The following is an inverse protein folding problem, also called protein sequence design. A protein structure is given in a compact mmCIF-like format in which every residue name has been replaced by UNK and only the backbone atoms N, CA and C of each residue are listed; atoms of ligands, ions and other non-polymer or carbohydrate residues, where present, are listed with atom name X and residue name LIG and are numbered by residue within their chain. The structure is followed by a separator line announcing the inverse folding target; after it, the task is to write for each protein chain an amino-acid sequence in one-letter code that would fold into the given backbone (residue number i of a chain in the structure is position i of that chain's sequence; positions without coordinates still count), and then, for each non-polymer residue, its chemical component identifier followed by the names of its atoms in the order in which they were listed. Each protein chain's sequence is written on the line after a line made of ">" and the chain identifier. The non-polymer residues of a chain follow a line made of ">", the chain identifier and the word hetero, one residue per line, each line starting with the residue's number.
data_IF_595499686920
#
_entry.id   IF_595499686920
#
_cell.length_a   1.000
_cell.length_b   1.000
_cell.length_c   1.000
_cell.angle_alpha   90.00
_cell.angle_beta   90.00
_cell.angle_gamma   90.00
#
_symmetry.space_group_name_H-M   'P 1'
#
loop_
_entity.id
_entity.type
_entity.pdbx_description
1 polymer ?
#
# COMPACT_ATOMS: atom_id res chain seq x y z
N UNK A 1 17.81 -8.37 -2.67
CA UNK A 1 16.02 -8.75 -2.83
C UNK A 1 15.40 -7.56 -1.87
N UNK A 2 14.33 -7.74 -2.23
CA UNK A 2 13.21 -7.07 -1.34
C UNK A 2 12.68 -8.26 -0.80
N UNK A 3 12.07 -7.76 -0.08
CA UNK A 3 10.87 -8.80 1.17
C UNK A 3 10.18 -8.99 0.76
N UNK A 4 9.53 -8.46 -0.37
CA UNK A 4 8.51 -8.94 -0.84
C UNK A 4 8.63 -10.08 -2.32
N UNK A 5 9.54 -9.91 -2.57
CA UNK A 5 9.90 -10.63 -3.46
C UNK A 5 11.21 -12.20 -2.57
N UNK A 6 11.37 -11.96 -1.81
CA UNK A 6 11.76 -13.04 -0.78
C UNK A 6 10.60 -14.25 -0.71
N UNK A 7 9.47 -13.20 -0.35
CA UNK A 7 8.44 -13.97 0.42
C UNK A 7 7.55 -14.40 -0.77
N UNK A 8 7.51 -14.20 -2.31
CA UNK A 8 6.84 -14.57 -3.28
C UNK A 8 7.89 -15.77 -3.62
N UNK A 9 9.39 -15.66 -3.40
CA UNK A 9 9.56 -16.70 -4.13
C UNK A 9 9.55 -18.25 -3.00
N UNK A 10 10.00 -18.20 -1.60
CA UNK A 10 9.74 -18.99 -0.29
C UNK A 10 8.10 -19.29 -0.51
N UNK A 11 7.40 -18.46 -0.83
CA UNK A 11 5.70 -18.83 -0.46
C UNK A 11 4.84 -20.22 -1.36
N UNK A 12 4.38 -20.80 -1.03
CA UNK A 12 3.43 -21.58 -1.81
C UNK A 12 2.62 -20.54 -2.50
N UNK A 13 2.16 -20.57 -3.84
CA UNK A 13 1.35 -19.80 -4.61
C UNK A 13 -0.37 -19.84 -3.89
N UNK A 14 -0.19 -20.84 -3.52
CA UNK A 14 -2.17 -20.94 -2.74
C UNK A 14 -2.00 -20.19 -1.36
N UNK A 15 -0.74 -19.45 -0.76
CA UNK A 15 -0.82 -18.93 0.64
C UNK A 15 0.23 -17.54 0.01
N UNK A 16 0.14 -16.99 -1.12
CA UNK A 16 0.62 -15.92 -1.64
C UNK A 16 0.29 -14.41 -1.07
N UNK A 17 -1.16 -14.62 -1.15
CA UNK A 17 -1.91 -13.31 -0.73
C UNK A 17 -1.54 -13.03 1.25
N UNK A 18 -1.99 -14.68 1.49
CA UNK A 18 -2.00 -14.42 3.06
C UNK A 18 -0.57 -13.91 3.62
N UNK A 19 0.88 -14.14 2.88
CA UNK A 19 1.79 -14.06 3.01
C UNK A 19 2.56 -13.01 2.75
N UNK A 20 2.18 -11.98 1.68
CA UNK A 20 2.20 -10.65 1.70
C UNK A 20 1.48 -9.95 2.69
N UNK A 21 -0.04 -9.98 2.71
CA UNK A 21 -0.82 -9.73 3.99
C UNK A 21 -0.32 -9.50 5.55
N UNK A 22 0.54 -10.90 5.50
CA UNK A 22 1.65 -10.82 7.06
C UNK A 22 2.22 -9.86 6.91
N UNK A 23 3.15 -9.38 6.08
CA UNK A 23 4.28 -8.69 5.78
C UNK A 23 3.56 -7.47 6.80
N UNK A 24 2.15 -7.10 5.87
CA UNK A 24 1.35 -6.24 5.84
C UNK A 24 0.94 -5.46 7.27
N UNK A 25 0.68 -6.83 7.93
CA UNK A 25 0.18 -6.58 9.82
C UNK A 25 1.74 -6.44 10.49
N UNK A 26 3.03 -6.84 10.05
CA UNK A 26 3.99 -6.24 11.13
C UNK A 26 4.07 -5.20 10.74
N UNK A 27 4.27 -4.80 9.59
CA UNK A 27 4.32 -3.37 9.17
C UNK A 27 3.56 -2.54 9.78
N UNK A 28 2.42 -2.81 9.52
CA UNK A 28 1.39 -1.43 10.63
C UNK A 28 1.14 -1.89 11.61
N UNK A 29 1.97 -3.42 12.52
CA UNK A 29 1.68 -3.02 13.54
C UNK A 29 2.75 -2.59 14.04
N UNK A 30 4.39 -1.83 13.06
CA UNK A 30 4.87 -1.20 13.46
C UNK A 30 4.73 0.18 13.23
N UNK A 31 3.92 0.68 12.68
CA UNK A 31 2.96 2.03 12.35
C UNK A 31 2.23 2.53 13.73
N UNK A 32 1.62 1.40 13.95
CA UNK A 32 0.59 1.62 15.03
C UNK A 32 1.34 1.85 16.53
N UNK A 33 2.28 1.58 16.90
CA UNK A 33 2.66 1.38 17.86
C UNK A 33 4.02 2.54 17.77
N UNK A 34 4.90 2.56 16.77
CA UNK A 34 6.10 3.55 16.68
C UNK A 34 6.06 4.80 16.70
N UNK A 35 4.92 4.80 15.51
CA UNK A 35 4.36 6.55 15.43
C UNK A 35 4.04 7.52 16.76
N UNK A 36 3.29 6.87 17.28
CA UNK A 36 2.45 7.68 18.20
C UNK A 36 3.87 7.41 19.43
N UNK A 37 4.57 6.44 19.72
CA UNK A 37 5.37 6.15 20.71
C UNK A 37 6.87 7.25 20.31
N UNK A 38 7.03 7.42 19.10
CA UNK A 38 8.07 8.44 18.52
C UNK A 38 7.61 10.14 18.93
N UNK A 39 6.48 10.06 18.50
CA UNK A 39 5.99 11.17 18.84
C UNK A 39 6.21 11.48 20.43
N UNK A 40 5.82 10.61 21.35
CA UNK A 40 5.89 11.03 22.78
C UNK A 40 7.02 10.73 23.03
N UNK A 41 8.03 10.02 22.68
CA UNK A 41 9.61 10.43 22.53
C UNK A 41 10.48 11.49 22.69
N UNK A 42 9.56 12.03 21.66
CA UNK A 42 10.41 13.41 20.80
C UNK A 42 10.04 14.76 21.87
N UNK A 43 8.61 14.17 22.78
CA UNK A 43 8.35 15.87 23.05
C UNK A 43 9.23 15.36 24.40
N UNK A 44 8.85 14.34 25.15
CA UNK A 44 9.37 13.71 26.78
C UNK A 44 10.91 13.83 26.99
N UNK A 45 11.81 13.34 25.94
CA UNK A 45 13.02 12.89 26.02
C UNK A 45 14.28 13.58 24.88
N UNK A 46 13.67 14.60 24.34
CA UNK A 46 13.85 15.24 22.65
C UNK A 46 14.46 14.17 21.28
N UNK A 47 14.50 15.10 20.74
CA UNK A 47 14.65 13.95 19.14
C UNK A 47 15.92 13.27 19.16
N UNK A 48 17.40 13.98 19.89
CA UNK A 48 18.60 12.98 19.73
C UNK A 48 18.06 11.55 20.42
N UNK A 49 17.30 11.91 21.75
CA UNK A 49 16.52 10.62 22.17
C UNK A 49 16.26 9.50 21.45
N UNK A 50 15.27 9.85 20.68
CA UNK A 50 14.11 9.31 19.54
C UNK A 50 15.16 8.78 18.41
N UNK A 51 16.00 9.52 17.68
CA UNK A 51 16.94 8.97 16.57
C UNK A 51 17.66 7.76 17.09
N UNK A 52 18.11 7.96 18.11
CA UNK A 52 19.23 7.20 18.71
C UNK A 52 18.40 5.59 18.83
N UNK A 53 17.15 5.56 19.52
CA UNK A 53 16.21 4.67 19.73
C UNK A 53 16.07 4.00 18.70
N UNK A 54 15.30 5.09 17.29
CA UNK A 54 15.38 4.46 16.52
C UNK A 54 16.38 3.92 15.35
N UNK A 55 17.79 4.54 15.62
CA UNK A 55 19.25 3.95 15.02
C UNK A 55 19.22 2.07 15.58
N UNK A 56 18.98 2.33 17.35
CA UNK A 56 19.42 1.01 17.99
C UNK A 56 18.46 0.01 17.22
N UNK A 57 16.88 0.42 17.18
CA UNK A 57 15.96 -0.59 16.61
C UNK A 57 16.68 -1.15 15.31
N UNK A 58 16.69 -0.09 14.72
CA UNK A 58 17.58 -0.16 12.73
C UNK A 58 18.47 -2.03 12.99
N UNK A 59 19.38 -1.47 13.51
CA UNK A 59 20.48 -2.21 14.14
C UNK A 59 20.23 -3.33 14.68
N UNK A 60 19.40 -4.06 15.69
CA UNK A 60 19.01 -5.00 15.72
C UNK A 60 18.12 -5.77 14.47
N UNK A 61 16.95 -5.01 13.91
CA UNK A 61 16.42 -5.57 12.39
C UNK A 61 17.08 -5.56 11.73
N UNK A 62 18.67 -4.89 11.54
CA UNK A 62 19.88 -5.33 10.69
C UNK A 62 20.51 -7.10 11.11
N UNK A 63 20.93 -6.62 12.62
CA UNK A 63 21.13 -8.15 12.69
C UNK A 63 20.11 -9.15 12.40
N UNK A 64 19.05 -9.00 12.97
CA UNK A 64 18.16 -9.93 12.27
C UNK A 64 18.35 -10.81 10.90
N UNK A 65 18.58 -9.82 9.88
CA UNK A 65 18.68 -10.14 8.82
C UNK A 65 19.79 -10.74 7.80
N UNK A 66 20.87 -10.63 8.80
CA UNK A 66 22.26 -11.47 8.83
C UNK A 66 22.04 -13.13 9.01
N UNK A 67 20.64 -13.33 9.99
CA UNK A 67 20.08 -14.85 9.75
C UNK A 67 19.65 -15.30 8.38
N UNK A 68 18.97 -14.12 7.84
CA UNK A 68 18.74 -15.10 6.50
C UNK A 68 19.35 -15.56 5.80
N UNK A 69 19.08 -17.09 5.30
CA UNK A 69 19.54 -17.89 4.77
C UNK A 69 19.93 -17.53 3.05
N UNK A 70 21.35 -17.73 2.82
CA UNK A 70 21.75 -17.13 1.06
C UNK A 70 20.57 -18.43 0.22
N UNK A 71 19.63 -17.54 -0.10
CA UNK A 71 18.80 -18.73 -1.60
C UNK A 71 19.95 -18.73 -2.51
N UNK A 72 20.05 -19.62 -2.99
CA UNK A 72 20.85 -19.99 -4.16
C UNK A 72 19.52 -20.24 -5.30
N UNK A 73 18.88 -18.79 -5.88
CA UNK A 73 18.81 -18.63 -7.20
C UNK A 73 19.09 -19.44 -8.04
N UNK A 74 18.68 -20.74 -8.25
CA UNK A 74 18.35 -22.05 -9.36
C UNK A 74 18.34 -21.09 -10.83
N UNK A 75 19.03 -20.55 -11.07
CA UNK A 75 18.39 -20.50 -12.84
C UNK A 75 18.46 -21.71 -13.37
N UNK A 76 16.91 -21.52 -13.78
CA UNK A 76 16.91 -23.08 -14.30
C UNK A 76 17.86 -22.77 -16.00
N UNK A 77 18.54 -23.67 -15.83
CA UNK A 77 19.21 -24.16 -16.59
C UNK A 77 18.11 -23.74 -18.18
N UNK A 78 18.46 -22.65 -18.92
CA UNK A 78 17.76 -22.30 -20.22
C UNK A 78 18.47 -23.61 -21.01
N UNK A 79 17.26 -24.85 -21.12
CA UNK A 79 17.36 -25.18 -22.26
C UNK A 79 17.33 -24.50 -23.54
N UNK A 80 17.83 -24.21 -24.12
CA UNK A 80 18.38 -23.23 -25.53
C UNK A 80 17.33 -23.93 -26.50
N UNK A 81 15.88 -23.51 -26.40
CA UNK A 81 15.15 -23.39 -27.29
C UNK A 81 14.59 -21.93 -27.43
N UNK A 82 15.58 -21.00 -28.58
CA UNK A 82 15.68 -19.78 -28.43
C UNK A 82 13.80 -19.03 -29.45
N UNK A 83 12.83 -19.34 -28.52
CA UNK A 83 11.53 -18.74 -28.72
C UNK A 83 12.08 -17.39 -28.27
N UNK A 84 12.01 -16.76 -29.70
CA UNK A 84 11.64 -15.16 -29.99
C UNK A 84 10.69 -14.59 -28.73
N UNK A 85 11.03 -14.63 -28.05
CA UNK A 85 9.78 -13.97 -27.01
C UNK A 85 10.38 -12.34 -27.19
N UNK A 86 9.52 -11.73 -27.58
CA UNK A 86 9.16 -10.35 -27.91
C UNK A 86 8.95 -9.99 -25.98
N UNK A 87 10.32 -9.67 -25.32
CA UNK A 87 10.30 -9.58 -24.18
C UNK A 87 9.95 -8.02 -23.89
N UNK A 88 8.42 -7.92 -23.31
CA UNK A 88 7.76 -6.50 -23.26
C UNK A 88 8.64 -6.34 -22.07
N UNK A 89 8.71 -4.84 -22.18
CA UNK A 89 9.53 -4.04 -20.50
C UNK A 89 8.43 -4.45 -19.41
N UNK A 90 8.81 -4.88 -18.32
CA UNK A 90 8.09 -5.02 -17.16
C UNK A 90 7.07 -4.11 -16.67
N UNK A 91 7.70 -2.75 -16.46
CA UNK A 91 7.35 -1.12 -16.04
C UNK A 91 5.74 -1.27 -17.02
N UNK A 92 5.67 -1.67 -18.54
CA UNK A 92 4.33 -1.83 -19.00
C UNK A 92 3.23 -2.78 -18.79
N UNK A 93 3.73 -4.16 -19.01
CA UNK A 93 2.46 -4.75 -17.89
C UNK A 93 2.51 -4.16 -16.43
N UNK A 94 3.25 -3.69 -15.66
CA UNK A 94 2.57 -3.50 -14.45
C UNK A 94 2.36 -2.08 -14.17
N UNK A 95 2.47 -1.01 -15.17
CA UNK A 95 2.15 0.29 -15.22
C UNK A 95 0.70 0.66 -14.21
N UNK A 96 -0.12 0.10 -14.70
CA UNK A 96 -1.50 0.02 -14.09
C UNK A 96 -1.43 0.11 -12.85
N UNK A 97 -1.37 -1.00 -12.34
CA UNK A 97 -1.62 -1.59 -10.69
C UNK A 97 -0.80 -0.09 -10.30
N UNK A 98 0.72 0.11 -10.47
CA UNK A 98 1.49 0.60 -10.17
C UNK A 98 1.39 2.27 -9.93
N UNK A 99 0.49 2.82 -10.85
CA UNK A 99 -0.33 4.26 -10.96
C UNK A 99 -1.46 3.89 -10.00
N UNK A 100 -1.89 3.77 -9.75
CA UNK A 100 -3.30 3.14 -8.90
C UNK A 100 -2.63 3.46 -8.07
N UNK A 101 -1.88 2.61 -6.98
CA UNK A 101 -0.90 2.38 -6.14
C UNK A 101 -1.18 4.10 -5.86
N UNK A 102 0.14 4.54 -6.76
CA UNK A 102 0.22 6.30 -6.61
C UNK A 102 -0.58 6.55 -6.18
N UNK A 103 -1.85 6.83 -6.84
CA UNK A 103 -3.02 7.34 -6.13
C UNK A 103 -2.95 7.50 -4.62
N UNK A 104 -3.39 6.16 -4.19
CA UNK A 104 -3.11 5.78 -2.68
C UNK A 104 -2.42 6.31 -2.22
N UNK A 105 -1.14 6.16 -2.63
CA UNK A 105 -0.23 6.93 -1.60
C UNK A 105 0.15 8.39 -1.81
N UNK A 106 -0.25 8.82 -2.74
CA UNK A 106 -0.07 10.68 -2.71
C UNK A 106 -1.35 11.04 -1.49
N UNK A 107 -2.31 10.38 -1.51
CA UNK A 107 -3.76 11.15 -0.41
C UNK A 107 -2.67 10.24 0.75
N UNK A 108 -2.11 9.21 1.18
CA UNK A 108 -1.59 8.57 2.14
C UNK A 108 -0.68 9.85 2.91
N UNK A 109 0.36 10.31 1.64
CA UNK A 109 1.12 11.52 2.08
C UNK A 109 0.08 12.62 2.95
N UNK A 110 -0.91 12.70 2.12
CA UNK A 110 -1.79 13.84 2.75
C UNK A 110 -1.76 13.57 3.93
N UNK A 111 -2.71 12.59 4.23
CA UNK A 111 -3.21 12.19 5.66
C UNK A 111 -2.14 11.96 6.51
N UNK A 112 -1.28 11.71 6.32
CA UNK A 112 -0.04 11.64 7.22
C UNK A 112 0.97 12.54 7.44
N UNK A 113 0.59 13.54 6.76
CA UNK A 113 1.37 15.00 7.31
C UNK A 113 0.18 15.92 7.40
N UNK A 114 -1.16 16.10 7.17
CA UNK A 114 -2.06 16.92 7.64
C UNK A 114 -3.12 16.85 8.17
N UNK A 115 -3.66 15.35 8.45
CA UNK A 115 -4.84 15.22 8.94
C UNK A 115 -4.48 15.42 10.72
N UNK A 116 -3.40 15.56 10.99
CA UNK A 116 -3.35 15.78 12.43
C UNK A 116 -3.73 17.22 12.99
N UNK A 117 -2.57 17.81 12.14
CA UNK A 117 -3.23 19.37 12.21
C UNK A 117 -4.25 20.22 11.73
N UNK A 118 -4.90 19.10 10.88
CA UNK A 118 -6.14 19.61 10.43
C UNK A 118 -7.58 19.54 11.20
N UNK A 119 -6.85 18.53 12.39
CA UNK A 119 -7.82 17.62 13.08
C UNK A 119 -8.01 18.95 14.65
N UNK A 120 -6.72 19.66 14.79
CA UNK A 120 -6.46 21.05 15.32
C UNK A 120 -7.38 22.07 15.60
N UNK A 121 -6.48 22.30 14.51
CA UNK A 121 -7.96 23.33 13.71
C UNK A 121 -10.05 23.35 13.78
N UNK A 122 -9.66 22.54 13.55
CA UNK A 122 -11.44 22.26 13.68
C UNK A 122 -11.90 22.11 15.17
N UNK A 123 -10.91 21.58 16.08
CA UNK A 123 -11.44 21.49 17.64
C UNK A 123 -9.78 21.27 18.51
N UNK A 124 -9.61 22.43 18.69
CA UNK A 124 -8.31 22.74 19.29
C UNK A 124 -8.11 21.70 20.47
N UNK A 125 -9.53 21.77 21.29
CA UNK A 125 -9.22 20.90 22.63
C UNK A 125 -8.57 19.23 22.36
N UNK A 126 -9.61 18.52 21.48
CA UNK A 126 -9.84 17.26 21.17
C UNK A 126 -9.00 17.24 20.22
N UNK A 127 -8.66 17.78 18.94
CA UNK A 127 -7.73 17.52 18.12
C UNK A 127 -6.23 17.38 18.76
N UNK A 128 -5.88 18.06 19.66
CA UNK A 128 -4.84 17.78 20.21
C UNK A 128 -4.50 16.37 20.55
N UNK A 129 -5.08 15.83 21.41
CA UNK A 129 -5.08 14.28 21.82
C UNK A 129 -6.02 13.27 21.17
N UNK A 130 -6.32 13.83 19.98
CA UNK A 130 -6.42 12.57 19.05
C UNK A 130 -5.48 12.21 17.69
N UNK A 131 -4.85 13.80 17.58
CA UNK A 131 -3.92 13.52 16.41
C UNK A 131 -3.11 12.69 16.33
N UNK A 132 -2.26 12.17 17.97
CA UNK A 132 -1.30 10.93 18.04
C UNK A 132 -2.08 9.76 17.07
N UNK A 133 -3.32 9.66 17.72
CA UNK A 133 -3.99 8.56 17.84
C UNK A 133 -4.46 8.07 16.24
N UNK A 134 -4.73 9.25 15.65
CA UNK A 134 -5.23 9.14 14.01
C UNK A 134 -4.38 8.45 13.11
N UNK A 135 -3.01 8.15 13.39
CA UNK A 135 -2.26 7.69 12.26
C UNK A 135 -2.15 6.29 12.77
N UNK A 136 -2.49 6.30 13.92
CA UNK A 136 -2.16 4.39 14.49
C UNK A 136 -3.70 4.02 14.26
N UNK A 137 -4.80 4.61 13.85
CA UNK A 137 -5.96 4.03 13.51
C UNK A 137 -5.64 4.09 12.06
N UNK A 138 -5.41 4.61 11.18
CA UNK A 138 -5.08 4.38 9.52
C UNK A 138 -4.41 3.25 9.88
N UNK A 139 -3.14 3.23 10.13
CA UNK A 139 -2.38 2.10 10.62
C UNK A 139 -3.27 0.90 10.89
N UNK A 140 -3.50 0.51 11.79
CA UNK A 140 -4.25 -0.64 12.55
C UNK A 140 -5.11 -0.72 11.62
N UNK A 141 -6.45 0.29 11.00
CA UNK A 141 -6.77 -0.33 9.71
C UNK A 141 -6.78 -0.83 8.63
N UNK A 142 -4.83 -0.01 7.95
CA UNK A 142 -4.15 -0.52 6.77
C UNK A 142 -3.69 -1.91 7.23
N UNK A 143 -3.28 -2.48 7.99
CA UNK A 143 -3.38 -3.81 8.65
C UNK A 143 -4.00 -4.65 8.55
N UNK A 144 -5.34 -4.80 9.43
CA UNK A 144 -6.24 -5.67 9.21
C UNK A 144 -6.95 -5.80 7.73
N UNK A 145 -6.83 -4.76 7.25
CA UNK A 145 -7.98 -4.71 5.82
C UNK A 145 -6.35 -5.32 5.19
N UNK A 146 -5.64 -5.38 5.27
CA UNK A 146 -4.71 -6.20 3.92
C UNK A 146 -4.05 -7.20 4.43
N UNK A 147 -4.39 -7.86 5.43
CA UNK A 147 -4.37 -9.03 5.74
C UNK A 147 -5.75 -9.89 4.93
N UNK A 148 -7.17 -9.93 5.16
CA UNK A 148 -8.19 -10.11 4.64
C UNK A 148 -8.04 -9.67 3.46
N UNK A 149 -7.66 -8.85 2.90
CA UNK A 149 -7.26 -9.14 1.20
C UNK A 149 -6.71 -10.13 1.02
N UNK A 150 -5.52 -10.46 1.43
CA UNK A 150 -4.71 -11.39 1.12
C UNK A 150 -5.48 -13.01 1.17
N UNK A 151 -6.39 -12.98 2.40
CA UNK A 151 -6.68 -14.02 2.60
C UNK A 151 -7.89 -14.44 1.31
N UNK A 152 -8.75 -13.07 1.17
CA UNK A 152 -9.47 -13.17 0.04
C UNK A 152 -8.95 -13.34 -1.07
N UNK A 153 -7.74 -13.40 -1.91
CA UNK A 153 -7.10 -13.35 -3.00
C UNK A 153 -6.34 -15.07 -2.66
N UNK A 154 -6.23 -15.00 -2.41
CA UNK A 154 -5.21 -16.63 -2.06
C UNK A 154 -7.16 -17.80 -2.49
N UNK A 155 -8.08 -17.36 -1.43
CA UNK A 155 -9.25 -18.32 -1.90
C UNK A 155 -10.14 -17.89 -3.09
N UNK A 156 -9.93 -16.64 -3.46
CA UNK A 156 -10.91 -16.04 -4.90
C UNK A 156 -10.03 -17.16 -5.70
N UNK A 157 -8.54 -17.23 -5.81
CA UNK A 157 -7.53 -17.19 -6.85
C UNK A 157 -7.93 -16.04 -7.89
N UNK A 158 -8.40 -14.63 -7.30
CA UNK A 158 -8.79 -13.48 -8.19
C UNK A 158 -7.22 -12.25 -7.90
N UNK A 159 -6.26 -12.33 -7.98
CA UNK A 159 -5.74 -11.17 -7.42
C UNK A 159 -6.17 -9.77 -8.52
N UNK A 160 -5.95 -8.67 -7.59
CA UNK A 160 -6.92 -6.92 -8.48
C UNK A 160 -8.20 -7.39 -8.06
N UNK A 161 -8.90 -8.20 -7.46
CA UNK A 161 -10.72 -8.02 -7.53
C UNK A 161 -10.67 -7.34 -6.25
N UNK A 162 -10.27 -6.94 -5.16
CA UNK A 162 -10.95 -6.23 -4.50
C UNK A 162 -9.90 -4.95 -4.97
N UNK A 163 -9.19 -4.28 -6.15
CA UNK A 163 -8.66 -3.42 -6.04
C UNK A 163 -10.16 -1.65 -6.23
N UNK A 164 -10.96 -1.86 -7.35
CA UNK A 164 -12.03 -0.83 -7.44
C UNK A 164 -12.59 -0.80 -6.14
N UNK A 165 -13.21 -2.07 -5.50
CA UNK A 165 -13.83 -1.70 -4.29
C UNK A 165 -13.12 -1.08 -3.20
N UNK A 166 -11.32 -0.97 -3.02
CA UNK A 166 -10.74 -0.16 -2.52
C UNK A 166 -10.78 1.18 -2.93
N UNK A 167 -10.73 1.29 -3.98
CA UNK A 167 -10.50 2.95 -4.63
C UNK A 167 -11.86 3.57 -4.00
N UNK A 168 -13.11 2.81 -4.32
CA UNK A 168 -14.52 3.29 -3.88
C UNK A 168 -14.41 3.81 -2.36
N UNK A 169 -13.83 2.71 -1.46
CA UNK A 169 -13.90 2.90 0.36
C UNK A 169 -13.27 4.02 -0.18
N UNK A 170 -11.69 3.99 -0.66
CA UNK A 170 -10.56 5.84 -0.31
C UNK A 170 -10.73 7.18 -0.66
N UNK A 171 -11.85 6.82 -1.75
CA UNK A 171 -13.04 7.96 -2.06
C UNK A 171 -13.95 8.36 -1.10
N UNK A 172 -14.81 7.56 -0.38
CA UNK A 172 -15.74 7.61 0.80
C UNK A 172 -14.49 8.29 1.47
N UNK A 173 -13.82 7.76 2.14
CA UNK A 173 -13.01 8.17 3.22
C UNK A 173 -12.45 9.27 3.26
N UNK A 174 -11.63 9.80 1.69
CA UNK A 174 -10.71 11.10 1.96
C UNK A 174 -11.77 11.85 1.82
N UNK A 175 -13.22 11.76 1.10
CA UNK A 175 -14.47 12.81 0.88
C UNK A 175 -14.80 12.95 2.10
N UNK A 176 -15.20 12.27 3.14
CA UNK A 176 -15.50 12.28 4.21
C UNK A 176 -14.86 13.43 5.38
N UNK A 177 -13.18 13.09 5.30
CA UNK A 177 -12.13 13.71 5.73
C UNK A 177 -12.58 15.31 5.07
N UNK A 178 -12.70 15.24 3.86
CA UNK A 178 -12.58 16.95 3.14
C UNK A 178 -14.15 17.65 3.83
N UNK A 179 -15.13 17.26 3.65
CA UNK A 179 -16.50 17.34 3.71
C UNK A 179 -16.11 17.69 5.46
N UNK A 180 -16.04 16.75 6.30
CA UNK A 180 -15.86 17.04 7.63
C UNK A 180 -15.43 18.66 7.68
N UNK A 181 -14.16 18.80 6.93
CA UNK A 181 -13.22 20.04 7.49
C UNK A 181 -14.11 21.21 7.00
N UNK A 182 -14.69 21.08 5.46
CA UNK A 182 -15.27 21.98 4.87
C UNK A 182 -16.67 22.53 5.48
N UNK A 183 -17.69 21.30 5.89
CA UNK A 183 -18.87 21.86 7.15
C UNK A 183 -18.64 22.41 8.62
N UNK A 184 -17.40 22.30 8.88
CA UNK A 184 -16.79 22.29 10.08
C UNK A 184 -17.51 21.22 11.07
N UNK A 185 -17.54 20.02 10.85
CA UNK A 185 -18.87 18.76 11.19
C UNK A 185 -18.06 18.24 12.52
N UNK A 186 -18.57 17.61 13.40
CA UNK A 186 -18.00 16.70 14.22
C UNK A 186 -16.98 15.95 14.10
N UNK A 187 -15.90 16.10 14.96
CA UNK A 187 -14.35 15.35 14.85
C UNK A 187 -14.43 14.02 14.43
N UNK A 188 -15.59 13.52 14.80
CA UNK A 188 -15.84 11.89 14.78
C UNK A 188 -15.78 11.53 13.20
N UNK A 189 -16.25 12.37 12.17
CA UNK A 189 -16.56 11.93 11.01
C UNK A 189 -14.81 11.66 10.25
N UNK A 190 -14.23 12.39 10.89
CA UNK A 190 -12.43 12.06 10.67
C UNK A 190 -12.27 10.92 11.32
N UNK A 191 -12.76 10.37 11.81
CA UNK A 191 -11.90 9.19 12.41
C UNK A 191 -12.99 7.78 11.54
N UNK A 192 -13.77 8.59 11.45
CA UNK A 192 -14.65 7.63 10.20
C UNK A 192 -13.88 7.54 8.84
N UNK A 193 -13.69 8.34 8.42
CA UNK A 193 -12.59 8.54 7.42
C UNK A 193 -11.14 8.27 7.31
N UNK A 194 -10.70 7.91 8.57
CA UNK A 194 -9.47 7.14 8.52
C UNK A 194 -9.41 6.39 8.35
N UNK A 195 -10.61 5.76 9.25
CA UNK A 195 -10.46 4.01 9.09
C UNK A 195 -11.08 3.36 7.62
N UNK A 196 -11.98 4.30 7.10
CA UNK A 196 -12.37 4.06 5.52
C UNK A 196 -11.07 3.77 5.15
N UNK A 197 -10.42 4.91 4.71
CA UNK A 197 -9.15 5.40 4.05
C UNK A 197 -8.36 4.43 4.71
N UNK A 198 -7.90 3.92 5.87
CA UNK A 198 -6.47 2.99 6.00
C UNK A 198 -7.34 2.03 5.78
N UNK A 199 -8.08 1.62 6.03
CA UNK A 199 -8.90 -0.05 5.27
C UNK A 199 -8.70 -0.34 4.23
N UNK A 200 -9.19 0.82 3.24
CA UNK A 200 -8.93 0.90 1.46
C UNK A 200 -7.45 0.75 1.31
N UNK A 201 -6.54 1.66 1.76
CA UNK A 201 -4.90 1.31 1.69
C UNK A 201 -4.51 0.23 1.85
N UNK A 202 -4.69 -0.33 2.88
CA UNK A 202 -4.49 -1.78 3.63
C UNK A 202 -5.09 -2.93 2.12
N UNK A 203 -6.23 -2.81 1.35
CA UNK A 203 -6.35 -3.65 0.38
C UNK A 203 -5.54 -3.35 -0.73
N UNK A 204 -5.30 -1.74 -0.98
CA UNK A 204 -4.85 -1.53 -2.35
C UNK A 204 -3.34 -2.16 -2.55
N UNK A 205 -2.65 -1.93 -1.30
CA UNK A 205 -1.35 -2.00 -1.24
C UNK A 205 -1.00 -3.87 -1.71
N UNK A 206 -1.56 -4.65 -0.89
CA UNK A 206 -1.89 -6.13 -1.17
C UNK A 206 -2.06 -5.99 -2.94
N UNK A 207 -3.57 -5.65 -2.57
CA UNK A 207 -3.51 -5.87 -4.27
C UNK A 207 -3.03 -5.22 -5.70
N UNK A 208 -2.81 -4.36 -5.19
CA UNK A 208 -1.46 -3.80 -6.24
C UNK A 208 -0.29 -4.78 -6.27
N UNK A 209 -0.11 -5.69 -5.49
CA UNK A 209 1.68 -6.22 -5.11
C UNK A 209 0.97 -7.64 -6.06
N UNK A 210 -0.02 -8.32 -5.21
CA UNK A 210 -0.31 -9.34 -5.90
C UNK A 210 -0.85 -9.26 -7.58
N UNK A 211 -1.45 -7.77 -7.74
CA UNK A 211 -1.74 -8.03 -9.45
C UNK A 211 -0.30 -7.48 -10.53
N UNK A 212 0.75 -7.14 -9.61
CA UNK A 212 1.93 -7.12 -10.62
C UNK A 212 2.35 -8.12 -10.61
N UNK A 213 2.45 -9.13 -9.59
CA UNK A 213 3.50 -10.32 -9.77
C UNK A 213 2.37 -11.79 -10.64
N UNK A 214 1.17 -11.44 -10.36
CA UNK A 214 0.56 -12.00 -11.58
C UNK A 214 0.42 -11.84 -13.10
N UNK A 215 0.86 -10.70 -13.27
CA UNK A 215 1.40 -10.00 -14.48
C UNK A 215 2.41 -10.24 -14.81
N UNK A 216 3.79 -11.12 -14.27
CA UNK A 216 4.50 -11.22 -14.65
C UNK A 216 5.53 -12.63 -14.60
N UNK A 217 6.39 -13.08 -15.51
CA UNK A 217 7.04 -14.21 -14.71
C UNK A 217 8.19 -14.38 -13.41
N UNK A 218 8.08 -15.24 -12.90
CA UNK A 218 8.73 -15.75 -11.58
C UNK A 218 9.63 -15.07 -11.81
N UNK A 219 10.73 -15.25 -12.40
CA UNK A 219 11.96 -14.52 -12.69
C UNK A 219 11.95 -13.00 -12.62
N UNK A 220 11.47 -12.67 -12.60
CA UNK A 220 10.68 -10.99 -12.64
C UNK A 220 10.04 -10.60 -11.48
N UNK A 221 9.74 -11.20 -10.83
CA UNK A 221 8.90 -10.90 -9.34
C UNK A 221 9.69 -9.40 -8.43
N UNK A 222 11.10 -9.40 -8.34
CA UNK A 222 11.95 -8.68 -7.92
C UNK A 222 11.62 -7.22 -8.65
N UNK A 223 11.77 -7.28 -9.74
CA UNK A 223 11.25 -6.26 -10.43
C UNK A 223 10.12 -5.69 -10.11
N UNK A 224 8.61 -6.14 -10.06
CA UNK A 224 7.82 -5.71 -9.64
C UNK A 224 8.01 -5.24 -8.23
N UNK A 225 8.56 -5.97 -7.10
CA UNK A 225 8.95 -5.39 -5.77
C UNK A 225 9.18 -4.40 -6.37
N UNK A 226 10.30 -3.88 -6.87
CA UNK A 226 11.28 -2.81 -6.89
C UNK A 226 10.39 -1.50 -7.33
N UNK A 227 9.19 -1.69 -8.37
CA UNK A 227 8.67 -1.31 -9.12
C UNK A 227 7.41 -0.51 -8.12
N UNK A 228 6.91 -1.51 -7.45
CA UNK A 228 6.11 -1.00 -6.53
C UNK A 228 6.64 -0.46 -5.00
N UNK A 229 7.44 -0.54 -4.60
CA UNK A 229 8.58 0.34 -3.67
C UNK A 229 8.59 2.35 -4.20
N UNK A 230 8.66 2.06 -5.50
CA UNK A 230 9.59 3.09 -6.11
C UNK A 230 8.11 3.92 -6.68
N UNK A 231 6.89 3.57 -6.61
CA UNK A 231 5.67 3.91 -6.98
C UNK A 231 5.25 4.25 -5.79
N UNK A 232 4.99 3.39 -4.53
CA UNK A 232 4.52 3.55 -3.13
C UNK A 232 5.16 5.06 -2.50
N UNK A 233 6.48 4.91 -2.56
CA UNK A 233 7.20 6.12 -1.64
C UNK A 233 7.45 7.52 -2.86
N UNK A 234 7.51 7.35 -3.72
CA UNK A 234 7.36 8.67 -4.51
C UNK A 234 5.78 8.96 -4.39
N UNK A 235 4.72 8.19 -4.05
CA UNK A 235 3.77 8.83 -4.31
C UNK A 235 3.57 9.26 -3.08
N UNK A 236 3.97 8.75 -2.25
CA UNK A 236 3.59 9.30 -0.91
C UNK A 236 4.58 10.85 -0.82
N UNK A 237 5.48 11.14 -1.12
CA UNK A 237 6.22 11.89 -1.57
C UNK A 237 5.53 13.33 -2.22
N UNK A 238 5.14 12.91 -3.17
CA UNK A 238 4.59 13.57 -4.64
C UNK A 238 3.49 13.99 -3.40
N UNK A 239 2.59 13.07 -2.65
CA UNK A 239 1.28 13.64 -2.33
C UNK A 239 1.24 14.74 -0.82
N UNK A 240 2.32 14.52 0.10
CA UNK A 240 2.51 15.66 0.67
C UNK A 240 3.31 16.69 0.40
N UNK A 241 3.97 17.03 -0.51
CA UNK A 241 4.39 17.81 -1.18
C UNK A 241 3.82 18.77 -2.30
N UNK A 242 2.53 18.03 -3.01
CA UNK A 242 1.89 18.77 -3.92
C UNK A 242 0.34 19.07 -2.77
N UNK A 243 -0.34 17.91 -2.63
CA UNK A 243 -1.44 18.36 -1.79
C UNK A 243 -1.17 19.58 -0.48
N UNK A 244 0.40 19.70 -0.03
CA UNK A 244 0.35 20.27 0.95
C UNK A 244 0.69 21.82 0.26
N UNK A 245 1.53 21.67 -0.78
CA UNK A 245 1.19 23.28 -1.38
C UNK A 245 -0.15 23.80 -1.50
N UNK A 246 -1.16 22.46 -1.51
CA UNK A 246 -2.84 23.60 -1.98
C UNK A 246 -3.01 23.62 -0.95
N UNK A 247 -2.94 23.22 0.72
CA UNK A 247 -3.08 23.88 1.87
C UNK A 247 -2.82 25.34 2.30
N UNK A 248 -2.06 25.83 1.40
CA UNK A 248 -1.64 27.20 1.74
C UNK A 248 -2.73 27.95 0.94
N UNK A 249 -3.30 27.49 -0.16
CA UNK A 249 -4.49 28.44 -0.66
C UNK A 249 -5.89 28.09 -0.73
N UNK A 250 -5.73 26.55 -0.37
CA UNK A 250 -7.53 25.98 -0.05
C UNK A 250 -7.78 25.31 0.90
N UNK A 251 -7.05 25.78 2.04
CA UNK A 251 -7.12 24.77 3.15
C UNK A 251 -6.82 23.54 3.25
N UNK A 252 -7.14 22.79 4.50
CA UNK A 252 -7.07 21.28 4.62
C UNK A 252 -8.08 20.64 3.88
N UNK A 253 -9.33 21.26 3.89
CA UNK A 253 -10.36 20.70 3.05
C UNK A 253 -10.28 20.88 1.45
N UNK A 254 -9.48 21.99 0.84
CA UNK A 254 -9.32 21.98 -0.27
C UNK A 254 -8.18 20.58 -0.89
N UNK A 255 -7.24 20.73 0.33
CA UNK A 255 -6.25 19.40 -0.09
C UNK A 255 -6.67 18.44 -0.25
N UNK A 256 -7.76 18.04 0.86
CA UNK A 256 -8.04 16.19 1.02
C UNK A 256 -8.95 16.06 -0.47
N UNK A 257 -9.82 17.06 -0.57
CA UNK A 257 -10.75 17.79 -1.95
C UNK A 257 -10.04 17.21 -3.24
N UNK A 258 -8.82 17.44 -3.37
CA UNK A 258 -7.85 17.13 -4.76
C UNK A 258 -7.48 15.74 -4.41
N UNK A 259 -7.15 15.38 -3.11
CA UNK A 259 -6.95 14.00 -2.82
C UNK A 259 -7.84 13.12 -3.67
N UNK A 260 -9.11 13.56 -3.13
CA UNK A 260 -10.31 12.74 -3.79
C UNK A 260 -10.26 12.52 -5.51
N UNK A 261 -9.99 13.79 -5.94
CA UNK A 261 -9.75 14.06 -7.52
C UNK A 261 -8.54 12.88 -7.89
N UNK A 262 -7.30 12.94 -7.27
CA UNK A 262 -6.36 11.69 -7.69
C UNK A 262 -6.98 10.65 -7.39
N UNK A 263 -7.68 10.00 -6.65
CA UNK A 263 -8.42 8.63 -6.18
C UNK A 263 -9.24 8.53 -7.29
N UNK A 264 -10.05 9.54 -8.17
CA UNK A 264 -10.99 9.21 -8.79
C UNK A 264 -10.68 9.17 -10.10
N UNK A 265 -9.54 9.48 -10.32
CA UNK A 265 -8.49 9.23 -11.72
C UNK A 265 -8.02 8.07 -11.49
N UNK A 266 -7.56 7.63 -10.26
CA UNK A 266 -7.00 6.63 -10.20
C UNK A 266 -7.91 5.02 -10.20
N UNK A 267 -9.03 5.12 -9.99
CA UNK A 267 -10.07 4.51 -10.35
C UNK A 267 -10.52 4.25 -11.75
N UNK A 268 -10.65 5.49 -12.62
CA UNK A 268 -10.68 5.74 -14.13
C UNK A 268 -10.03 4.57 -14.62
N UNK A 269 -8.32 5.19 -14.46
CA UNK A 269 -7.47 4.70 -15.06
C UNK A 269 -7.34 2.83 -14.77
N UNK A 270 -7.51 1.95 -13.57
CA UNK A 270 -8.08 0.96 -13.25
C UNK A 270 -8.88 -0.13 -13.45
N UNK A 271 -10.61 0.89 -14.07
CA UNK A 271 -11.69 0.55 -14.33
C UNK A 271 -11.15 0.32 -16.18
N UNK A 272 -10.74 1.40 -16.64
CA UNK A 272 -10.04 0.92 -17.80
C UNK A 272 -9.50 0.03 -18.34
N UNK A 273 -8.39 -0.34 -17.46
CA UNK A 273 -7.20 -1.53 -17.87
C UNK A 273 -8.22 -3.13 -17.26
N UNK A 274 -9.24 -3.09 -16.49
CA UNK A 274 -9.96 -4.17 -15.99
C UNK A 274 -10.99 -4.03 -17.62
N UNK A 275 -11.45 -3.25 -18.13
CA UNK A 275 -12.33 -3.50 -19.16
C UNK A 275 -11.65 -3.99 -20.55
N UNK A 276 -10.75 -3.24 -20.78
CA UNK A 276 -9.30 -3.19 -21.66
C UNK A 276 -8.31 -4.84 -21.59
N UNK A 277 -8.74 -5.22 -20.26
CA UNK A 277 -7.82 -6.26 -19.91
C UNK A 277 -8.73 -7.80 -20.34
N UNK A 278 -9.69 -7.47 -20.11
CA UNK A 278 -10.40 -8.76 -20.25
C UNK A 278 -10.33 -9.38 -21.82
N UNK A 279 -9.73 -8.90 -22.85
CA UNK A 279 -9.45 -9.11 -24.21
C UNK A 279 -7.89 -10.01 -23.87
N UNK A 280 -6.96 -9.79 -22.95
CA UNK A 280 -6.06 -10.01 -22.73
C UNK A 280 -5.67 -11.57 -22.13
N UNK A 281 -5.51 -12.45 -22.63
CA UNK A 281 -5.16 -13.65 -22.71
C UNK A 281 -3.61 -14.14 -21.95
N UNK A 282 -3.49 -14.11 -20.81
CA UNK A 282 -2.16 -14.15 -20.38
C UNK A 282 -2.24 -15.66 -20.16
N UNK A 283 -1.23 -16.37 -21.18
CA UNK A 283 -1.12 -17.61 -21.63
C UNK A 283 -0.18 -18.47 -20.43
N UNK A 284 0.35 -17.52 -19.76
CA UNK A 284 1.76 -18.59 -19.46
C UNK A 284 1.52 -17.97 -18.05
N UNK A 285 1.05 -17.08 -16.90
CA UNK A 285 0.64 -16.60 -15.73
C UNK A 285 -0.35 -16.84 -14.71
N UNK A 286 -1.53 -17.09 -15.36
CA UNK A 286 -2.97 -17.30 -14.89
C UNK A 286 -2.82 -18.47 -13.75
N UNK A 287 -3.35 -17.57 -12.21
CA UNK A 287 -3.13 -18.76 -11.44
C UNK A 287 -4.21 -19.39 -10.75
N UNK A 288 -5.46 -19.07 -11.72
CA UNK A 288 -6.52 -20.43 -11.83
C UNK A 288 -5.75 -21.03 -12.62
N UNK A 289 -5.16 -21.06 -13.76
CA UNK A 289 -4.07 -22.45 -14.63
C UNK A 289 -3.45 -23.17 -13.75
N UNK A 290 -2.38 -22.77 -12.93
CA UNK A 290 -1.72 -22.53 -12.24
C UNK A 290 -1.92 -23.91 -11.12
N UNK A 291 -3.57 -23.49 -10.37
CA UNK A 291 -4.42 -24.23 -9.28
C UNK A 291 -4.96 -25.20 -9.72
N UNK A 292 -5.27 -25.13 -10.93
CA UNK A 292 -5.93 -26.58 -11.68
C UNK A 292 -4.65 -27.35 -11.80
N UNK A 293 -3.77 -26.82 -12.18
CA UNK A 293 -2.41 -28.33 -12.54
C UNK A 293 -2.24 -28.58 -11.74
N UNK A 294 -2.33 -27.91 -10.31
CA UNK A 294 -2.06 -28.31 -8.81
C UNK A 294 -2.81 -29.67 -8.52
N UNK A 295 -4.23 -29.57 -9.01
CA UNK A 295 -5.39 -29.87 -8.36
C UNK A 295 -5.60 -31.37 -9.31
N UNK A 296 -4.78 -31.45 -10.26
CA UNK A 296 -4.81 -32.58 -11.05
C UNK A 296 -3.97 -33.49 -10.31
N UNK A 297 -2.67 -32.86 -9.90
CA UNK A 297 -1.54 -34.23 -8.80
C UNK A 297 -2.01 -34.20 -7.64
#
# INVERSE_FOLDING_TARGET
>A
VSESALIAELSPVRLLGKATGMIGVFTGLGQMIFLPLGLFMADSLGYASTYITAGLIGFLGFAMCLRIPKIKVTLAEDNDEEVNIIRVPTWKLVAVPALALTTFSMSYGAISSFLSPAMQELDAARGASLAGIMLSIVGGAAMIFRYFAGVVADRTGAPGSLYIPSQIMAIIGVGTISLTLFMESSIWWLVLGAVLFGGAFGIAQNEALLSMFDRLPRERVSEASAIWNIFYDSGTGLGSTLLGAMVAGYGYDGAFGAGVAILIAGLLLTTADFILGRTRVSETNDIRTRLRRMRKV
#
